data_IF_667480465821
#
_entry.id   IF_667480465821
#
_cell.length_a   1.000
_cell.length_b   1.000
_cell.length_c   1.000
_cell.angle_alpha   90.00
_cell.angle_beta   90.00
_cell.angle_gamma   90.00
#
_symmetry.space_group_name_H-M   'P 1'
#
loop_
_entity.id
_entity.type
_entity.pdbx_description
1 polymer ?
#
# COMPACT_ATOMS: atom_id res chain seq x y z
N UNK A 1 -31.08 -8.15 -12.67
CA UNK A 1 -29.67 -7.72 -13.15
C UNK A 1 -29.10 -7.92 -11.54
N UNK A 2 -28.25 -9.04 -11.78
CA UNK A 2 -27.42 -9.23 -10.47
C UNK A 2 -26.45 -7.87 -10.05
N UNK A 3 -26.46 -7.87 -8.68
CA UNK A 3 -25.58 -6.91 -7.90
C UNK A 3 -24.70 -7.48 -8.38
N UNK A 4 -23.42 -7.29 -9.19
CA UNK A 4 -22.25 -7.66 -9.24
C UNK A 4 -21.44 -7.26 -7.73
N UNK A 5 -21.09 -8.41 -7.27
CA UNK A 5 -20.19 -8.82 -6.28
C UNK A 5 -18.62 -7.42 -6.22
N UNK A 6 -18.77 -6.38 -5.74
CA UNK A 6 -17.43 -5.81 -5.79
C UNK A 6 -16.69 -6.40 -5.48
N UNK A 7 -14.89 -6.34 -5.92
CA UNK A 7 -14.00 -6.44 -5.15
C UNK A 7 -13.54 -5.53 -4.58
N UNK A 8 -13.17 -5.23 -3.38
CA UNK A 8 -13.17 -4.21 -2.69
C UNK A 8 -11.62 -3.84 -2.77
N UNK A 9 -10.76 -4.84 -3.70
CA UNK A 9 -9.22 -4.78 -3.49
C UNK A 9 -9.08 -3.95 -5.16
N UNK A 10 -9.89 -3.90 -5.97
CA UNK A 10 -9.65 -3.11 -7.16
C UNK A 10 -10.52 -2.06 -6.58
N UNK A 11 -11.56 -2.03 -5.71
CA UNK A 11 -12.18 -0.51 -5.43
C UNK A 11 -11.14 -0.07 -4.74
N UNK A 12 -10.64 -0.17 -3.72
CA UNK A 12 -9.69 1.07 -3.05
C UNK A 12 -8.22 1.21 -4.04
N UNK A 13 -7.88 0.29 -4.95
CA UNK A 13 -6.44 0.23 -5.95
C UNK A 13 -6.66 1.42 -7.23
N UNK A 14 -8.22 1.66 -7.64
CA UNK A 14 -8.69 2.76 -7.98
C UNK A 14 -8.46 3.79 -7.92
N UNK A 15 -9.19 3.58 -6.32
CA UNK A 15 -8.81 5.19 -5.12
C UNK A 15 -7.52 5.78 -5.10
N UNK A 16 -6.58 4.68 -5.03
CA UNK A 16 -4.97 5.15 -4.80
C UNK A 16 -4.52 5.46 -5.97
N UNK A 17 -4.62 5.26 -7.12
CA UNK A 17 -3.71 5.59 -8.08
C UNK A 17 -4.54 6.81 -8.70
N UNK A 18 -5.83 6.89 -8.45
CA UNK A 18 -6.38 8.10 -8.59
C UNK A 18 -5.50 9.28 -7.73
N UNK A 19 -5.63 9.05 -6.89
CA UNK A 19 -4.91 10.19 -5.84
C UNK A 19 -3.66 10.43 -5.93
N UNK A 20 -3.05 9.17 -6.46
CA UNK A 20 -1.54 9.51 -7.21
C UNK A 20 -1.18 10.33 -8.31
N UNK A 21 -2.17 9.78 -9.01
CA UNK A 21 -2.09 10.65 -10.44
C UNK A 21 -2.61 12.25 -10.47
N UNK A 22 -3.65 12.33 -9.42
CA UNK A 22 -4.49 13.94 -8.99
C UNK A 22 -3.03 14.40 -8.35
N UNK A 23 -2.62 14.21 -7.56
CA UNK A 23 -0.92 14.45 -6.54
C UNK A 23 -0.19 14.46 -7.30
N UNK A 24 0.48 13.66 -8.14
CA UNK A 24 2.39 14.00 -9.03
C UNK A 24 1.73 13.98 -10.38
N UNK A 25 0.69 13.60 -11.38
CA UNK A 25 0.86 13.14 -12.38
C UNK A 25 1.22 12.25 -12.72
N UNK A 26 0.71 11.97 -14.63
CA UNK A 26 1.07 10.72 -15.02
C UNK A 26 2.96 10.44 -15.22
N UNK A 27 3.37 11.83 -15.33
CA UNK A 27 4.88 11.57 -15.42
C UNK A 27 5.98 12.20 -14.38
N UNK A 28 5.15 12.14 -13.15
CA UNK A 28 6.00 12.88 -12.26
C UNK A 28 6.77 11.86 -11.41
N UNK A 29 7.85 12.25 -11.27
CA UNK A 29 8.89 10.87 -10.36
C UNK A 29 8.09 10.49 -9.68
N UNK A 30 7.98 10.59 -8.87
CA UNK A 30 6.83 9.98 -7.40
C UNK A 30 6.42 8.97 -7.97
N UNK A 31 5.27 8.98 -9.20
CA UNK A 31 4.36 8.36 -10.09
C UNK A 31 5.20 6.95 -10.60
N UNK A 32 6.06 7.83 -11.24
CA UNK A 32 7.00 6.88 -12.21
C UNK A 32 7.51 5.82 -11.04
N UNK A 33 7.94 6.20 -10.10
CA UNK A 33 9.00 5.51 -8.72
C UNK A 33 7.59 4.58 -7.99
N UNK A 34 6.48 5.25 -8.09
CA UNK A 34 5.45 4.35 -7.25
C UNK A 34 4.83 3.36 -8.17
N UNK A 35 4.59 3.16 -9.52
CA UNK A 35 5.06 1.93 -10.42
C UNK A 35 5.59 1.30 -10.49
N UNK A 36 7.13 1.54 -10.20
CA UNK A 36 8.05 0.70 -9.74
C UNK A 36 7.98 0.02 -8.59
N UNK A 37 7.91 0.09 -7.53
CA UNK A 37 7.42 0.07 -6.21
C UNK A 37 6.83 -1.32 -6.34
N UNK A 38 5.52 -0.91 -6.95
CA UNK A 38 4.21 -1.68 -7.38
C UNK A 38 4.27 -3.08 -8.32
N UNK A 39 5.40 -2.61 -8.85
CA UNK A 39 5.50 -3.91 -10.02
C UNK A 39 6.76 -4.87 -9.20
N UNK A 40 7.82 -4.04 -8.36
CA UNK A 40 8.49 -5.02 -7.71
C UNK A 40 8.14 -5.86 -6.15
N UNK A 41 7.23 -4.65 -5.43
CA UNK A 41 7.22 -5.07 -4.08
C UNK A 41 5.99 -6.42 -4.14
N UNK A 42 5.27 -6.11 -5.21
CA UNK A 42 3.91 -7.60 -5.16
C UNK A 42 4.82 -9.11 -5.39
N UNK A 43 6.14 -9.08 -5.84
CA UNK A 43 6.85 -10.61 -5.98
C UNK A 43 7.57 -10.54 -4.33
N UNK A 44 8.05 -9.32 -3.83
CA UNK A 44 8.35 -9.41 -2.49
C UNK A 44 7.32 -10.13 -1.11
N UNK A 45 6.14 -9.80 -1.55
CA UNK A 45 4.82 -10.22 -1.18
C UNK A 45 4.76 -11.80 -1.19
N UNK A 46 4.88 -12.26 -2.41
CA UNK A 46 4.98 -13.28 -2.97
C UNK A 46 5.69 -14.22 -1.53
N UNK A 47 7.27 -13.96 -2.73
CA UNK A 47 8.64 -14.56 -1.98
C UNK A 47 8.90 -14.65 -0.21
N UNK A 48 8.59 -13.41 0.16
CA UNK A 48 9.02 -13.02 1.77
C UNK A 48 8.19 -12.74 2.17
N UNK A 49 6.96 -12.78 1.71
CA UNK A 49 5.77 -12.48 2.90
C UNK A 49 5.38 -10.74 2.94
N UNK A 50 4.50 -11.07 4.02
CA UNK A 50 3.99 -9.87 4.02
C UNK A 50 4.35 -8.86 5.29
N UNK A 51 5.09 -9.62 6.15
CA UNK A 51 5.94 -8.96 7.18
C UNK A 51 7.16 -8.43 6.97
N UNK A 52 8.01 -9.05 6.17
CA UNK A 52 9.20 -8.89 5.52
C UNK A 52 9.06 -7.74 4.51
N UNK A 53 8.32 -7.77 4.02
CA UNK A 53 8.01 -6.78 2.79
C UNK A 53 7.64 -5.27 3.48
N UNK A 54 7.05 -5.47 4.30
CA UNK A 54 6.75 -4.05 5.44
C UNK A 54 7.86 -3.72 6.22
N UNK A 55 8.43 -4.48 6.65
CA UNK A 55 9.90 -4.13 7.35
C UNK A 55 10.67 -3.88 6.28
N UNK A 56 10.60 -3.92 5.02
CA UNK A 56 11.68 -3.28 3.90
C UNK A 56 11.21 -2.46 3.58
N UNK A 57 9.75 -1.93 3.19
CA UNK A 57 9.12 -0.76 3.05
C UNK A 57 9.21 0.67 4.32
N UNK A 58 9.35 0.02 5.40
CA UNK A 58 9.35 0.95 6.64
C UNK A 58 11.11 1.46 6.50
N UNK A 59 11.75 0.44 6.04
CA UNK A 59 12.93 0.77 6.02
C UNK A 59 13.94 2.18 5.09
N UNK A 60 12.75 1.95 3.51
CA UNK A 60 13.17 2.89 2.79
C UNK A 60 12.10 4.42 2.98
N UNK A 61 10.97 4.11 3.64
CA UNK A 61 9.70 5.09 3.96
C UNK A 61 10.20 5.66 5.07
N UNK A 62 10.57 5.05 6.31
CA UNK A 62 10.40 5.39 7.78
C UNK A 62 9.03 5.28 8.08
N UNK A 63 8.33 5.39 9.02
CA UNK A 63 7.42 4.80 9.98
C UNK A 63 5.83 5.80 9.95
N UNK A 64 6.17 6.98 9.85
CA UNK A 64 5.91 8.20 9.73
C UNK A 64 4.65 8.44 8.69
N UNK A 65 4.45 8.07 7.76
CA UNK A 65 3.01 7.98 6.62
C UNK A 65 2.96 6.44 6.98
N UNK A 66 3.42 5.62 7.37
CA UNK A 66 2.65 3.98 7.43
C UNK A 66 1.12 4.64 8.74
N UNK A 67 2.29 5.16 9.88
CA UNK A 67 1.45 5.07 11.54
C UNK A 67 0.46 5.78 10.98
N UNK A 68 0.54 7.10 10.34
CA UNK A 68 -0.60 8.01 9.81
C UNK A 68 -1.44 7.55 8.85
N UNK A 69 -1.14 6.71 8.17
CA UNK A 69 -2.36 5.68 7.55
C UNK A 69 -3.08 5.14 8.02
N UNK A 70 -2.48 4.11 9.24
CA UNK A 70 -3.14 3.10 10.20
C UNK A 70 -4.47 4.10 11.22
N UNK A 71 -3.71 5.48 11.78
CA UNK A 71 -4.87 6.39 11.70
C UNK A 71 -5.74 7.05 11.49
N UNK A 72 -5.53 7.47 10.03
CA UNK A 72 -6.31 8.04 8.93
C UNK A 72 -6.64 7.24 7.94
N UNK A 73 -7.26 6.14 7.88
CA UNK A 73 -7.28 5.21 6.86
C UNK A 73 -7.84 6.04 5.29
N UNK A 74 -7.26 7.01 4.72
CA UNK A 74 -8.21 7.46 3.49
C UNK A 74 -7.11 7.64 2.38
N UNK A 75 -7.36 7.71 1.31
CA UNK A 75 -5.88 7.97 -0.15
C UNK A 75 -5.61 9.62 0.36
N UNK A 76 -6.38 10.35 0.65
CA UNK A 76 -6.28 11.36 0.52
C UNK A 76 -5.32 12.06 1.67
N UNK A 77 -5.28 11.88 2.82
CA UNK A 77 -4.26 12.10 3.47
C UNK A 77 -3.44 11.27 3.69
N UNK A 78 -3.56 10.10 2.98
CA UNK A 78 -1.98 9.72 2.88
C UNK A 78 -1.31 10.71 1.79
N UNK A 79 -1.79 10.88 0.81
CA UNK A 79 -1.12 12.25 -0.12
C UNK A 79 -0.72 13.06 0.75
N UNK A 80 -1.33 13.44 1.34
CA UNK A 80 -0.94 15.11 2.33
C UNK A 80 0.00 14.87 3.10
N UNK A 81 0.23 13.81 3.75
CA UNK A 81 1.20 13.56 4.65
C UNK A 81 2.25 13.17 3.92
N UNK A 82 2.79 12.51 2.84
CA UNK A 82 3.52 11.98 1.74
C UNK A 82 4.29 12.99 1.30
N UNK A 83 3.03 14.31 0.81
CA UNK A 83 3.42 15.61 -0.02
C UNK A 83 4.76 15.87 1.32
N UNK A 84 4.80 15.66 2.01
CA UNK A 84 5.76 16.58 3.37
C UNK A 84 7.07 15.68 2.82
N UNK A 85 7.53 14.47 2.43
CA UNK A 85 8.54 13.64 2.22
C UNK A 85 9.46 14.57 0.58
N UNK A 86 10.65 14.66 0.84
CA UNK A 86 11.30 15.57 -0.10
C UNK A 86 12.11 14.26 -1.29
N UNK A 87 12.77 13.72 -0.93
CA UNK A 87 12.59 12.14 -1.98
C UNK A 87 11.81 11.40 -2.68
N UNK A 88 12.05 11.32 -4.00
CA UNK A 88 10.72 11.10 -4.42
C UNK A 88 10.81 9.29 -4.09
N UNK A 89 11.97 8.77 -3.91
CA UNK A 89 12.16 7.70 -3.92
C UNK A 89 11.67 7.28 -2.90
N UNK A 90 11.61 7.62 -1.52
CA UNK A 90 11.28 7.65 -0.04
C UNK A 90 9.17 7.68 -0.24
N UNK A 91 9.23 9.06 -0.87
CA UNK A 91 7.70 9.21 -1.09
C UNK A 91 6.79 7.86 -1.75
N UNK A 92 7.74 7.19 -3.08
CA UNK A 92 7.09 6.11 -3.84
C UNK A 92 6.51 5.20 -2.46
N UNK A 93 7.64 4.98 -1.91
CA UNK A 93 7.75 3.53 -0.53
C UNK A 93 6.71 3.80 -0.10
N UNK A 94 6.52 5.06 0.89
CA UNK A 94 5.51 5.54 1.66
C UNK A 94 4.25 5.22 1.09
N UNK A 95 3.81 5.99 0.08
CA UNK A 95 2.60 5.90 -0.61
C UNK A 95 2.39 4.07 -0.87
N UNK A 96 3.05 2.95 -1.18
CA UNK A 96 2.56 1.93 -1.47
C UNK A 96 2.35 1.23 0.15
N UNK A 97 3.17 1.32 0.88
CA UNK A 97 3.18 0.56 2.24
C UNK A 97 1.92 1.27 2.81
N UNK A 98 1.46 2.74 2.80
CA UNK A 98 0.60 3.18 3.68
C UNK A 98 -0.88 2.76 2.59
N UNK A 99 -0.73 2.82 1.46
CA UNK A 99 -2.05 2.16 0.63
C UNK A 99 -2.20 0.67 0.83
N UNK A 100 -1.25 0.08 0.99
CA UNK A 100 -1.04 -1.73 1.43
C UNK A 100 -1.73 -1.89 3.25
N UNK A 101 -1.04 -1.04 3.79
CA UNK A 101 -2.10 -0.77 5.35
C UNK A 101 -3.27 -0.78 5.76
N UNK A 102 -3.78 0.15 4.79
CA UNK A 102 -4.88 0.73 5.05
C UNK A 102 -6.01 -0.16 3.87
N UNK A 103 -5.93 -0.74 3.02
CA UNK A 103 -6.56 -1.87 2.35
C UNK A 103 -6.82 -3.24 3.63
N UNK A 104 -5.20 -3.48 4.21
CA UNK A 104 -5.90 -4.37 5.17
C UNK A 104 -6.29 -4.09 6.38
N UNK A 105 -6.53 -2.43 6.47
CA UNK A 105 -7.09 -2.60 8.08
C UNK A 105 -8.88 -2.63 7.52
N UNK A 106 -9.10 -2.19 6.05
CA UNK A 106 -10.41 -1.59 5.92
C UNK A 106 -10.84 -3.28 5.31
N UNK A 107 -10.15 -4.30 4.69
CA UNK A 107 -10.34 -5.70 4.72
C UNK A 107 -10.45 -6.19 5.89
N UNK A 108 -10.55 -5.86 7.24
CA UNK A 108 -11.00 -6.43 8.25
C UNK A 108 -9.31 -6.85 8.80
N UNK A 109 -8.38 -6.99 8.29
CA UNK A 109 -7.78 -8.02 8.37
C UNK A 109 -6.79 -8.21 10.63
N UNK A 110 -6.92 -8.78 11.02
CA UNK A 110 -6.74 -8.67 12.51
C UNK A 110 -5.60 -8.08 13.14
N UNK A 111 -4.17 -8.38 12.65
CA UNK A 111 -3.51 -8.32 12.73
C UNK A 111 -3.29 -6.32 12.51
N UNK A 112 -4.33 -6.00 11.55
CA UNK A 112 -3.63 -4.47 10.95
C UNK A 112 -5.03 -3.90 11.69
N UNK A 113 -6.47 -4.42 12.14
CA UNK A 113 -7.36 -3.52 12.28
C UNK A 113 -6.94 -2.69 13.81
N UNK A 114 -6.73 -3.53 14.91
CA UNK A 114 -6.05 -2.81 16.01
C UNK A 114 -4.80 -1.66 16.35
N UNK A 115 -4.22 -1.88 14.93
CA UNK A 115 -2.74 -1.60 14.96
C UNK A 115 -2.78 0.07 14.82
N UNK A 116 -2.14 0.63 15.33
CA UNK A 116 -1.65 2.33 15.55
C UNK A 116 -0.66 2.47 14.72
N UNK A 117 0.75 1.57 15.28
CA UNK A 117 2.24 1.42 14.68
C UNK A 117 2.28 0.42 13.62
N UNK A 118 3.24 1.03 12.54
CA UNK A 118 3.43 -0.47 11.85
C UNK A 118 4.33 -1.34 12.78
N UNK A 119 5.26 -1.16 13.33
CA UNK A 119 5.66 -1.84 14.56
C UNK A 119 4.25 -2.60 15.08
N UNK A 120 3.53 -2.15 15.42
CA UNK A 120 2.27 -3.09 15.98
C UNK A 120 1.90 -4.13 15.19
N UNK A 121 1.93 -4.09 13.46
CA UNK A 121 1.37 -5.02 12.58
C UNK A 121 2.54 -6.12 12.61
N UNK A 122 3.77 -5.46 12.26
CA UNK A 122 4.82 -6.23 12.29
C UNK A 122 4.67 -7.67 13.58
N UNK A 123 4.78 -6.81 14.82
CA UNK A 123 4.37 -7.96 15.71
C UNK A 123 3.39 -9.03 16.09
N UNK A 124 2.26 -8.26 15.35
CA UNK A 124 1.14 -9.44 15.82
C UNK A 124 1.28 -9.82 14.27
N UNK A 125 1.70 -9.85 13.23
CA UNK A 125 2.33 -10.86 12.19
C UNK A 125 3.02 -11.69 12.34
N UNK A 126 3.97 -11.53 13.38
CA UNK A 126 5.05 -12.42 13.65
C UNK A 126 4.17 -13.18 14.35
N UNK A 127 3.55 -13.41 15.36
CA UNK A 127 3.03 -13.62 16.18
C UNK A 127 1.30 -14.79 15.90
N UNK A 128 1.04 -14.74 14.30
CA UNK A 128 -0.42 -14.43 14.10
C UNK A 128 -0.46 -16.13 13.39
N UNK A 129 -1.59 -16.91 13.72
CA UNK A 129 -2.13 -18.29 13.11
C UNK A 129 -2.47 -18.08 11.88
N UNK A 130 -3.34 -16.58 11.99
CA UNK A 130 -3.96 -15.87 10.47
C UNK A 130 -3.23 -15.35 9.61
N UNK A 131 -1.71 -15.02 9.55
CA UNK A 131 -0.64 -14.69 8.78
C UNK A 131 -0.61 -14.93 6.95
N UNK A 132 -1.36 -16.14 6.90
CA UNK A 132 -1.77 -16.13 5.71
C UNK A 132 -2.78 -15.80 5.07
N UNK A 133 -4.10 -15.41 5.55
CA UNK A 133 -5.09 -14.89 5.36
C UNK A 133 -4.88 -13.65 4.81
N UNK A 134 -3.82 -12.43 6.03
CA UNK A 134 -3.43 -11.15 5.59
C UNK A 134 -2.77 -11.14 4.28
N UNK A 135 -1.93 -11.92 3.89
CA UNK A 135 -0.62 -12.04 2.85
C UNK A 135 -1.79 -12.60 1.63
N UNK A 136 -2.45 -13.71 1.22
CA UNK A 136 -3.48 -13.74 0.79
C UNK A 136 -4.52 -12.49 0.09
N UNK A 137 -4.92 -11.46 1.10
CA UNK A 137 -5.73 -10.13 0.88
C UNK A 137 -4.58 -9.20 0.41
N UNK A 138 -3.30 -9.11 0.95
CA UNK A 138 -2.49 -8.36 0.25
C UNK A 138 -1.79 -8.46 -0.90
N UNK A 139 -1.95 -10.13 -1.38
CA UNK A 139 -1.54 -10.14 -2.51
C UNK A 139 -2.39 -9.77 -3.51
N UNK A 140 -3.72 -9.87 -3.57
CA UNK A 140 -5.06 -9.66 -4.17
C UNK A 140 -5.00 -7.95 -4.88
N UNK A 141 -4.91 -7.34 -3.44
CA UNK A 141 -4.18 -5.58 -3.67
C UNK A 141 -3.43 -5.20 -4.42
N UNK A 142 -2.37 -5.84 -4.26
CA UNK A 142 -0.74 -5.50 -4.93
C UNK A 142 -0.84 -5.92 -6.24
N UNK A 143 -1.53 -7.01 -6.84
CA UNK A 143 -1.71 -7.23 -8.40
C UNK A 143 -2.75 -6.67 -8.66
N UNK A 144 -3.56 -5.90 -8.58
CA UNK A 144 -4.69 -4.86 -8.54
C UNK A 144 -3.87 -3.49 -9.13
N UNK A 145 -3.28 -3.10 -8.03
CA UNK A 145 -2.25 -1.64 -7.39
C UNK A 145 -1.13 -2.16 -9.27
N UNK A 146 -0.22 -3.16 -8.97
CA UNK A 146 0.73 -3.17 -10.36
C UNK A 146 0.34 -2.83 -11.37
N UNK A 147 -1.20 -3.79 -11.81
CA UNK A 147 -1.88 -3.32 -13.32
C UNK A 147 -2.44 -2.39 -13.38
N UNK A 148 -2.72 -1.58 -12.29
CA UNK A 148 -3.08 -0.37 -12.57
C UNK A 148 -1.88 0.75 -12.83
N UNK A 149 -0.99 0.67 -11.63
CA UNK A 149 -0.01 1.84 -11.90
C UNK A 149 0.56 1.17 -13.09
N UNK A 150 0.72 0.23 -13.63
CA UNK A 150 1.67 0.04 -15.17
C UNK A 150 0.87 0.60 -16.20
N UNK A 151 -0.64 0.83 -16.12
CA UNK A 151 -1.24 1.24 -17.09
C UNK A 151 -1.29 2.80 -17.04
N UNK A 152 -1.05 3.02 -16.04
CA UNK A 152 -1.67 4.77 -15.92
C UNK A 152 -0.61 5.59 -15.73
N UNK A 153 1.00 5.04 -15.10
CA UNK A 153 1.97 6.45 -14.86
C UNK A 153 2.67 5.63 -15.97
N UNK A 154 3.71 6.83 -16.61
CA UNK A 154 4.72 6.68 -17.66
C UNK A 154 6.09 5.73 -17.21
N UNK A 155 6.41 5.13 -17.87
CA UNK A 155 7.91 4.32 -17.34
C UNK A 155 8.79 5.46 -17.27
N UNK A 156 9.88 5.08 -16.20
CA UNK A 156 11.24 6.03 -16.48
C UNK A 156 11.75 6.54 -17.82
#
# INVERSE_FOLDING_TARGET
>A
MGSRASDPALDFALKCVSAVQSAYGTKGDVSKRFRARCRHLVESLYYSGLAYTLAYVVSKAGSSALNSALEAPVPDKIIEHVKQVKEAEEASYALYGAFLLVFLKQAGVSEVVGAKTVLDVLGNLNGSATAAIAEAKALRFAEWLKRLAEGIFEAE
#
